data_IF_068012420872
#
_entry.id   IF_068012420872
#
_cell.length_a   1.000
_cell.length_b   1.000
_cell.length_c   1.000
_cell.angle_alpha   90.00
_cell.angle_beta   90.00
_cell.angle_gamma   90.00
#
_symmetry.space_group_name_H-M   'P 1'
#
loop_
_entity.id
_entity.type
_entity.pdbx_description
1 polymer ?
#
# COMPACT_ATOMS: atom_id res chain seq x y z
N UNK A 1 -9.75 4.84 19.02
CA UNK A 1 -9.78 4.41 17.51
C UNK A 1 -11.12 4.59 16.64
N UNK A 2 -11.16 5.03 16.04
CA UNK A 2 -12.08 5.78 14.80
C UNK A 2 -12.45 4.22 13.86
N UNK A 3 -12.05 3.22 13.92
CA UNK A 3 -12.28 2.12 13.01
C UNK A 3 -12.68 1.18 13.83
N UNK A 4 -13.36 -0.16 13.74
CA UNK A 4 -13.16 -1.23 14.52
C UNK A 4 -13.94 -2.37 13.54
N UNK A 5 -12.99 -3.00 12.87
CA UNK A 5 -11.78 -3.15 13.51
C UNK A 5 -10.89 -2.27 12.58
N UNK A 6 -9.25 -2.12 13.17
CA UNK A 6 -8.73 -0.38 12.38
C UNK A 6 -7.93 -1.36 10.80
N UNK A 7 -7.78 -2.29 11.31
CA UNK A 7 -7.69 -2.73 9.69
C UNK A 7 -7.66 -4.19 9.70
N UNK A 8 -7.71 -4.71 8.31
CA UNK A 8 -8.39 -6.42 8.12
C UNK A 8 -6.79 -7.10 7.42
N UNK A 9 -6.53 -8.30 7.35
CA UNK A 9 -4.64 -8.46 7.16
C UNK A 9 -5.57 -10.40 6.75
N UNK A 10 -4.39 -10.77 5.76
CA UNK A 10 -4.68 -12.24 5.49
C UNK A 10 -2.83 -12.40 5.83
N UNK A 11 -2.60 -13.24 6.39
CA UNK A 11 -0.97 -13.45 6.34
C UNK A 11 -0.56 -15.06 5.53
N UNK A 12 0.22 -14.14 4.71
CA UNK A 12 1.15 -15.20 3.68
C UNK A 12 -0.15 -15.56 2.94
N UNK A 13 -0.78 -14.87 2.00
CA UNK A 13 -2.19 -15.76 1.79
C UNK A 13 -2.05 -15.79 0.08
N UNK A 14 -0.85 -14.70 -0.34
CA UNK A 14 -0.39 -14.50 -1.72
C UNK A 14 0.50 -15.54 -2.20
N UNK A 15 0.13 -16.61 -2.89
CA UNK A 15 1.70 -17.45 -3.29
C UNK A 15 2.88 -17.07 -3.49
N UNK A 16 3.56 -17.36 -3.12
CA UNK A 16 5.52 -16.98 -3.72
C UNK A 16 5.17 -16.68 -4.88
N UNK A 17 5.16 -17.80 -5.48
CA UNK A 17 5.03 -17.93 -6.92
C UNK A 17 4.32 -16.40 -7.88
N UNK A 18 3.07 -15.93 -7.37
CA UNK A 18 2.40 -14.75 -7.61
C UNK A 18 3.37 -13.63 -7.30
N UNK A 19 3.38 -13.17 -6.43
CA UNK A 19 4.77 -12.47 -5.78
C UNK A 19 6.05 -12.10 -6.54
N UNK A 20 6.50 -13.19 -6.68
CA UNK A 20 7.52 -13.32 -7.51
C UNK A 20 7.10 -12.87 -9.17
N UNK A 21 5.93 -13.14 -9.95
CA UNK A 21 5.43 -12.88 -10.73
C UNK A 21 5.06 -11.09 -11.16
N UNK A 22 4.53 -10.78 -10.05
CA UNK A 22 4.40 -9.64 -10.11
C UNK A 22 6.07 -8.62 -9.66
N UNK A 23 6.73 -8.94 -9.06
CA UNK A 23 7.84 -8.43 -8.71
C UNK A 23 8.73 -8.11 -10.00
N UNK A 24 9.02 -9.72 -10.90
CA UNK A 24 9.51 -9.48 -12.51
C UNK A 24 8.73 -9.14 -13.28
N UNK A 25 7.17 -9.12 -13.06
CA UNK A 25 6.80 -7.99 -14.44
C UNK A 25 7.05 -6.20 -13.89
N UNK A 26 6.96 -6.22 -12.76
CA UNK A 26 7.53 -4.51 -12.68
C UNK A 26 8.65 -4.16 -12.84
N UNK A 27 9.40 -5.38 -12.44
CA UNK A 27 10.84 -4.66 -12.97
C UNK A 27 11.16 -4.60 -14.97
N UNK A 28 10.03 -5.30 -14.99
CA UNK A 28 10.43 -5.14 -16.87
C UNK A 28 9.74 -3.55 -17.37
N UNK A 29 9.80 -2.73 -16.73
CA UNK A 29 8.84 -1.69 -16.38
C UNK A 29 10.15 -0.75 -16.31
N UNK A 30 9.83 0.71 -16.78
CA UNK A 30 10.88 1.78 -15.91
C UNK A 30 9.81 2.40 -14.67
N UNK A 31 10.56 2.58 -13.79
CA UNK A 31 10.23 2.82 -12.67
C UNK A 31 10.98 4.48 -12.13
N UNK A 32 9.72 5.59 -11.96
CA UNK A 32 9.48 6.76 -11.41
C UNK A 32 9.94 6.53 -10.35
N UNK A 33 10.15 8.02 -9.88
CA UNK A 33 10.45 8.52 -8.70
C UNK A 33 9.40 9.30 -8.02
N UNK A 34 8.76 8.41 -6.82
CA UNK A 34 7.87 8.54 -5.98
C UNK A 34 7.45 10.16 -5.50
N UNK A 35 6.02 10.41 -5.40
CA UNK A 35 5.41 12.00 -5.58
C UNK A 35 5.13 11.63 -4.09
N UNK A 36 4.68 12.44 -3.59
CA UNK A 36 3.88 12.76 -2.37
C UNK A 36 2.82 13.74 -3.05
N UNK A 37 1.68 14.01 -2.26
CA UNK A 37 0.34 14.66 -2.43
C UNK A 37 -0.27 13.92 -3.72
N UNK A 38 -1.50 14.48 -4.35
CA UNK A 38 -2.30 13.94 -5.05
C UNK A 38 -2.43 15.07 -6.52
N UNK A 39 -2.37 14.47 -7.79
CA UNK A 39 -2.51 14.76 -9.53
C UNK A 39 -1.97 15.84 -9.31
N UNK A 40 -2.40 16.91 -9.68
CA UNK A 40 -1.31 17.94 -10.35
C UNK A 40 -0.34 18.44 -9.39
N UNK A 41 -1.05 18.50 -7.82
CA UNK A 41 -0.26 18.96 -6.54
C UNK A 41 0.99 18.09 -6.48
N UNK A 42 0.88 16.72 -6.71
CA UNK A 42 2.40 15.69 -6.40
C UNK A 42 3.31 16.35 -6.49
N UNK A 43 4.28 16.50 -5.46
CA UNK A 43 5.90 16.74 -5.06
C UNK A 43 7.02 15.70 -5.11
N UNK A 44 7.81 15.79 -5.10
CA UNK A 44 8.71 15.20 -5.06
C UNK A 44 9.79 15.92 -3.24
N UNK A 45 9.79 14.94 -2.60
CA UNK A 45 9.65 15.59 -1.45
C UNK A 45 10.94 14.39 -0.61
N UNK A 46 12.00 14.31 -0.69
CA UNK A 46 12.86 13.34 -0.58
C UNK A 46 12.97 13.30 1.56
N UNK A 47 12.49 14.30 2.06
CA UNK A 47 12.52 14.19 3.45
C UNK A 47 11.30 13.43 3.99
N UNK A 48 10.48 13.51 2.88
CA UNK A 48 8.54 12.69 3.32
C UNK A 48 9.24 11.37 2.52
N UNK A 49 9.31 11.22 1.22
CA UNK A 49 9.42 9.99 0.83
C UNK A 49 10.65 9.67 -0.29
N UNK A 50 11.26 8.64 0.16
CA UNK A 50 12.17 8.19 -0.90
C UNK A 50 12.10 6.92 -1.22
N UNK A 51 11.01 6.45 -2.72
CA UNK A 51 11.04 5.48 -3.28
C UNK A 51 11.26 5.33 -4.86
N UNK A 52 11.24 4.10 -5.52
CA UNK A 52 10.84 4.36 -6.89
C UNK A 52 9.17 3.45 -6.99
N UNK A 53 8.70 3.79 -8.21
CA UNK A 53 7.02 3.78 -8.41
C UNK A 53 7.39 2.72 -9.99
N UNK A 54 6.22 2.66 -10.10
CA UNK A 54 5.71 1.97 -11.31
C UNK A 54 3.63 1.76 -11.05
N UNK A 55 2.94 2.38 -12.04
CA UNK A 55 1.42 2.19 -11.71
C UNK A 55 1.18 1.50 -13.05
N UNK A 56 0.33 -0.40 -12.72
CA UNK A 56 -0.13 -1.15 -13.81
C UNK A 56 -1.36 -0.50 -14.37
N UNK A 57 -1.50 -1.06 -15.61
CA UNK A 57 -2.94 -0.27 -16.16
C UNK A 57 -4.15 -1.05 -15.44
N UNK A 58 -5.27 -0.53 -15.15
CA UNK A 58 -6.56 0.07 -14.70
C UNK A 58 -7.00 -1.89 -15.23
N UNK A 59 -7.12 -2.07 -16.16
CA UNK A 59 -7.82 -3.70 -16.38
C UNK A 59 -6.51 -4.28 -16.35
N UNK A 60 -5.36 -4.28 -15.75
CA UNK A 60 -4.20 -5.73 -15.46
C UNK A 60 -4.70 -6.53 -14.39
N UNK A 61 -4.56 -7.62 -14.31
CA UNK A 61 -5.07 -8.69 -13.77
C UNK A 61 -4.69 -8.76 -12.12
N UNK A 62 -3.52 -7.87 -12.23
CA UNK A 62 -3.41 -7.64 -10.77
C UNK A 62 -4.27 -6.76 -10.25
N UNK A 63 -5.25 -5.71 -10.88
CA UNK A 63 -6.22 -5.16 -9.83
C UNK A 63 -7.49 -6.38 -9.55
N UNK A 64 -7.00 -7.96 -9.84
CA UNK A 64 -8.41 -8.55 -9.56
C UNK A 64 -7.67 -9.24 -8.49
N UNK A 65 -6.76 -9.69 -8.00
CA UNK A 65 -6.02 -9.51 -6.71
C UNK A 65 -6.22 -8.70 -5.45
N UNK A 66 -6.22 -7.01 -6.07
CA UNK A 66 -6.47 -6.05 -4.69
C UNK A 66 -7.69 -6.27 -4.82
N UNK A 67 -8.77 -6.00 -5.77
CA UNK A 67 -9.81 -6.26 -5.45
C UNK A 67 -10.54 -6.98 -4.57
N UNK A 68 -10.36 -8.40 -5.09
CA UNK A 68 -10.58 -9.53 -4.03
C UNK A 68 -10.74 -9.02 -2.40
N UNK A 69 -9.36 -8.55 -2.40
CA UNK A 69 -8.82 -8.76 -0.26
C UNK A 69 -9.78 -7.18 -0.26
N UNK A 70 -9.81 -6.24 -0.99
CA UNK A 70 -10.52 -5.05 -0.46
C UNK A 70 -12.06 -5.35 -0.53
N UNK A 71 -12.51 -5.83 -1.45
CA UNK A 71 -14.25 -6.76 -1.39
C UNK A 71 -14.41 -7.48 0.25
N UNK A 72 -13.47 -8.43 0.17
CA UNK A 72 -13.39 -9.10 1.44
C UNK A 72 -13.53 -8.50 2.67
N UNK A 73 -12.73 -7.60 3.06
CA UNK A 73 -12.32 -6.77 4.07
C UNK A 73 -13.50 -5.59 4.37
N UNK A 74 -13.79 -5.54 2.87
CA UNK A 74 -14.94 -4.23 3.25
C UNK A 74 -16.40 -5.05 3.77
N UNK A 75 -16.61 -6.05 2.93
CA UNK A 75 -18.10 -6.63 3.77
C UNK A 75 -17.82 -7.40 4.57
N UNK A 76 -16.50 -7.89 5.14
CA UNK A 76 -16.38 -8.00 6.48
C UNK A 76 -16.46 -7.02 7.84
N UNK A 77 -16.14 -5.70 7.23
CA UNK A 77 -15.55 -5.01 8.71
C UNK A 77 -16.42 -3.29 8.25
N UNK A 78 -16.32 -2.86 7.28
CA UNK A 78 -16.52 -1.41 7.27
C UNK A 78 -17.72 -1.14 6.17
N UNK A 79 -18.02 -1.94 5.25
CA UNK A 79 -19.18 -1.50 4.58
C UNK A 79 -19.45 -0.28 3.36
N UNK A 80 -18.53 0.47 3.60
CA UNK A 80 -17.81 1.35 3.09
C UNK A 80 -18.44 1.70 1.62
N UNK A 81 -19.51 2.24 0.82
CA UNK A 81 -19.54 2.87 -0.69
C UNK A 81 -18.05 2.69 -1.18
N UNK A 82 -17.98 1.40 -2.21
CA UNK A 82 -16.56 1.74 -3.24
C UNK A 82 -17.27 1.92 -4.91
N UNK A 83 -17.24 2.87 -5.62
CA UNK A 83 -17.30 2.72 -6.73
C UNK A 83 -16.67 3.06 -7.73
N UNK A 84 -14.93 3.03 -7.40
CA UNK A 84 -13.74 2.80 -8.29
C UNK A 84 -12.65 2.41 -7.45
N UNK A 85 -11.69 2.18 -8.46
CA UNK A 85 -10.29 1.61 -7.67
C UNK A 85 -9.22 2.68 -8.92
N UNK A 86 -8.15 2.76 -7.95
CA UNK A 86 -6.84 3.78 -8.45
C UNK A 86 -5.88 2.28 -9.57
N UNK A 87 -5.04 3.27 -10.16
CA UNK A 87 -3.87 2.06 -10.81
C UNK A 87 -3.39 1.46 -9.87
N UNK A 88 -2.89 -0.02 -9.56
CA UNK A 88 -2.09 -0.75 -8.76
C UNK A 88 -0.66 -0.08 -8.57
N UNK A 89 -0.05 0.43 -7.92
CA UNK A 89 1.29 0.87 -7.64
C UNK A 89 2.18 -0.34 -7.19
N UNK A 90 2.90 -0.47 -8.17
CA UNK A 90 4.24 -1.27 -7.34
C UNK A 90 5.15 -0.57 -7.24
N UNK A 91 5.76 -0.63 -5.71
CA UNK A 91 6.67 0.70 -5.31
C UNK A 91 7.83 -0.56 -4.69
N UNK A 92 9.33 0.21 -4.84
CA UNK A 92 10.48 -0.18 -4.95
C UNK A 92 10.99 0.77 -3.53
N UNK A 93 12.21 -0.12 -2.88
CA UNK A 93 12.68 0.62 -1.42
C UNK A 93 14.25 0.07 -1.51
N UNK A 94 14.82 0.54 -1.86
CA UNK A 94 16.57 0.58 -1.64
C UNK A 94 16.93 0.86 -0.56
N UNK A 95 18.96 0.67 -0.17
CA UNK A 95 18.76 0.82 0.99
C UNK A 95 18.81 2.57 1.20
N UNK A 96 18.03 2.91 2.57
CA UNK A 96 17.79 4.38 2.54
C UNK A 96 16.90 4.90 2.03
N UNK A 97 16.19 4.21 1.38
CA UNK A 97 14.41 4.51 0.56
C UNK A 97 13.59 3.98 1.76
N UNK A 98 12.78 5.35 2.00
CA UNK A 98 11.68 4.84 2.88
C UNK A 98 10.32 6.04 2.33
N UNK A 99 9.48 5.28 3.22
CA UNK A 99 8.14 6.60 3.30
C UNK A 99 7.33 6.86 5.11
N UNK A 100 7.67 8.45 5.18
CA UNK A 100 7.40 8.64 6.68
C UNK A 100 5.79 8.94 6.90
N UNK A 101 5.25 8.84 7.80
CA UNK A 101 4.07 8.89 8.21
C UNK A 101 3.00 9.20 7.34
N UNK A 102 1.90 9.08 7.15
CA UNK A 102 1.34 9.71 6.12
C UNK A 102 0.34 8.86 6.00
N UNK A 103 -1.23 9.38 5.34
CA UNK A 103 -2.53 9.26 5.32
C UNK A 103 -2.42 9.31 3.67
N UNK A 104 -3.23 7.86 3.13
CA UNK A 104 -3.73 7.64 1.61
C UNK A 104 -4.84 8.26 1.43
N UNK A 105 -5.75 8.99 2.38
CA UNK A 105 -6.82 9.55 2.29
C UNK A 105 -6.63 11.02 1.25
N UNK A 106 -7.67 11.11 0.47
CA UNK A 106 -7.36 12.44 -0.67
C UNK A 106 -8.25 12.93 -0.16
N UNK A 107 -8.58 14.49 0.58
CA UNK A 107 -9.61 15.45 0.75
C UNK A 107 -9.74 16.02 -0.08
N UNK A 108 -9.41 15.64 -1.38
CA UNK A 108 -9.79 16.40 -2.84
C UNK A 108 -11.06 15.96 -3.78
N UNK A 109 -12.04 16.42 -3.67
CA UNK A 109 -13.01 16.24 -4.65
C UNK A 109 -13.92 15.40 -4.35
N UNK A 110 -14.84 15.39 -5.61
CA UNK A 110 -16.38 14.43 -5.43
C UNK A 110 -15.93 13.14 -4.75
N UNK A 111 -14.72 12.51 -5.14
CA UNK A 111 -13.72 11.04 -4.46
C UNK A 111 -13.35 11.21 -3.95
N UNK A 112 -13.21 10.21 -2.84
CA UNK A 112 -12.06 10.25 -1.79
C UNK A 112 -11.71 8.35 -2.05
N UNK A 113 -10.39 8.88 -1.49
CA UNK A 113 -9.66 7.06 -0.96
C UNK A 113 -10.33 6.59 -0.03
N UNK A 114 -11.21 5.43 0.12
CA UNK A 114 -11.99 4.78 1.60
C UNK A 114 -11.04 3.59 1.92
N UNK A 115 -10.31 2.74 1.00
CA UNK A 115 -9.57 1.82 1.71
C UNK A 115 -8.62 1.68 0.59
N UNK A 116 -7.21 1.51 1.64
CA UNK A 116 -6.18 1.08 0.85
C UNK A 116 -6.10 -0.18 0.73
N UNK A 117 -5.21 -1.04 0.03
CA UNK A 117 -4.65 -2.63 0.16
C UNK A 117 -3.07 -2.07 -0.12
N UNK A 118 -2.31 -2.89 0.57
CA UNK A 118 -0.68 -2.67 0.75
C UNK A 118 -0.58 -4.50 0.95
N UNK A 119 0.30 -4.76 0.03
CA UNK A 119 0.87 -6.38 -0.13
C UNK A 119 2.14 -6.42 0.14
N UNK A 120 2.75 -6.92 1.04
CA UNK A 120 4.27 -7.25 1.09
C UNK A 120 4.37 -8.14 0.01
N UNK A 121 5.50 -8.25 -1.15
CA UNK A 121 5.93 -8.54 -2.72
C UNK A 121 7.35 -9.51 -2.32
N UNK A 122 7.89 -9.22 -0.70
CA UNK A 122 9.46 -9.18 -0.45
C UNK A 122 9.75 -10.57 0.19
N UNK A 123 10.69 -11.84 -0.12
CA UNK A 123 11.09 -12.55 0.78
C UNK A 123 11.75 -11.86 1.64
N UNK A 124 11.35 -12.15 3.45
CA UNK A 124 11.70 -11.39 4.00
C UNK A 124 13.64 -11.43 4.30
N UNK A 125 13.78 -12.47 3.96
CA UNK A 125 15.29 -13.54 3.79
C UNK A 125 16.20 -12.19 2.72
N UNK A 126 15.80 -11.41 1.98
CA UNK A 126 16.27 -10.88 0.88
C UNK A 126 16.65 -9.11 1.43
N UNK A 127 15.65 -8.73 2.27
CA UNK A 127 16.23 -7.51 2.88
C UNK A 127 15.95 -7.09 4.21
N UNK A 128 16.66 -6.04 4.99
CA UNK A 128 16.41 -5.56 6.41
C UNK A 128 15.79 -4.22 6.01
N UNK A 129 15.29 -3.36 7.59
CA UNK A 129 14.66 -2.32 7.47
C UNK A 129 13.32 -2.88 6.68
N UNK A 130 12.63 -1.34 6.46
CA UNK A 130 11.74 -1.39 5.72
C UNK A 130 10.48 -2.09 6.35
N UNK A 131 10.46 -1.89 7.72
CA UNK A 131 8.93 -2.14 8.03
C UNK A 131 8.48 -1.25 7.94
N UNK A 132 6.77 -2.22 8.12
CA UNK A 132 5.56 -1.38 8.08
C UNK A 132 5.04 -1.57 9.07
N UNK A 133 4.98 0.16 9.64
CA UNK A 133 4.73 0.97 10.92
C UNK A 133 2.89 1.28 10.33
N UNK A 134 2.27 1.44 11.67
CA UNK A 134 1.02 1.95 12.02
C UNK A 134 1.15 2.91 12.94
N UNK A 135 -0.19 4.07 13.11
CA UNK A 135 -0.41 4.58 14.43
C UNK A 135 -1.95 4.91 14.23
N UNK A 136 -2.41 4.11 15.46
CA UNK A 136 -3.44 4.68 15.69
C UNK A 136 -4.54 4.76 17.21
N UNK A 137 -3.10 6.04 16.72
CA UNK A 137 -3.68 7.81 17.92
C UNK A 137 -2.76 6.97 19.88
N UNK A 138 -2.56 5.67 19.67
CA UNK A 138 -1.27 5.12 20.87
C UNK A 138 -0.04 5.12 20.43
N UNK A 139 0.65 5.62 19.62
CA UNK A 139 2.15 5.68 19.42
C UNK A 139 1.96 4.68 17.85
N UNK A 140 3.42 5.13 17.54
CA UNK A 140 3.30 3.99 16.21
C UNK A 140 3.93 2.80 16.83
N UNK A 141 3.31 1.70 15.59
CA UNK A 141 3.80 -0.09 16.51
C UNK A 141 4.02 -0.69 15.01
N UNK A 142 4.60 -1.45 14.68
CA UNK A 142 5.06 -2.35 13.88
C UNK A 142 4.08 -3.35 13.78
N UNK A 143 3.55 -3.86 12.25
CA UNK A 143 2.72 -4.83 12.08
C UNK A 143 3.79 -5.92 11.03
N UNK A 144 4.17 -6.80 12.60
CA UNK A 144 5.05 -8.35 12.02
C UNK A 144 4.44 -8.70 11.14
N UNK A 145 3.29 -9.10 10.91
CA UNK A 145 2.53 -9.59 9.67
C UNK A 145 3.24 -9.01 8.29
N UNK A 146 3.10 -7.97 8.36
CA UNK A 146 3.65 -7.08 7.08
C UNK A 146 5.21 -7.93 6.89
N UNK A 147 6.32 -8.45 7.31
CA UNK A 147 7.27 -8.63 6.74
C UNK A 147 7.27 -10.10 6.61
N UNK A 148 6.12 -10.37 5.96
CA UNK A 148 5.83 -11.80 5.80
C UNK A 148 5.54 -11.33 4.04
N UNK A 149 6.20 -12.36 3.13
CA UNK A 149 6.00 -12.36 1.74
C UNK A 149 4.45 -13.06 1.55
N UNK A 150 3.97 -12.29 0.53
CA UNK A 150 2.01 -12.62 0.08
C UNK A 150 1.06 -12.03 1.36
N UNK A 151 1.56 -11.58 2.33
CA UNK A 151 1.17 -10.64 3.50
C UNK A 151 -0.13 -9.64 2.56
N UNK A 152 -1.17 -9.36 3.08
CA UNK A 152 -1.99 -8.37 2.54
C UNK A 152 -2.59 -7.55 3.54
N UNK A 153 -2.84 -6.17 3.93
CA UNK A 153 -3.37 -5.82 4.79
C UNK A 153 -4.42 -4.96 3.81
N UNK A 154 -5.22 -4.69 4.48
CA UNK A 154 -6.83 -3.07 4.01
C UNK A 154 -6.91 -2.39 5.28
N UNK A 155 -6.99 -1.24 4.44
CA UNK A 155 -7.18 -0.49 6.11
C UNK A 155 -8.08 0.56 5.54
N UNK A 156 -8.20 1.65 6.62
CA UNK A 156 -9.13 2.92 6.19
C UNK A 156 -8.06 3.72 5.70
N UNK A 157 -8.13 4.65 4.69
CA UNK A 157 -6.87 5.15 3.67
C UNK A 157 -6.77 6.33 4.28
N UNK A 158 -7.33 7.36 5.64
CA UNK A 158 -7.26 7.77 6.78
C UNK A 158 -6.10 7.41 7.76
N UNK A 159 -5.69 6.13 8.07
CA UNK A 159 -5.21 5.19 9.02
C UNK A 159 -3.71 5.77 9.02
N UNK A 160 -2.60 6.53 9.64
CA UNK A 160 -1.55 6.95 9.82
C UNK A 160 -1.15 5.59 9.62
N UNK A 161 0.23 5.91 8.46
CA UNK A 161 1.02 4.32 8.18
C UNK A 161 2.51 5.07 7.87
N UNK A 162 3.32 3.88 7.55
CA UNK A 162 4.72 4.61 7.08
C UNK A 162 5.67 2.99 6.67
N UNK A 163 6.78 3.30 5.95
CA UNK A 163 7.35 2.32 6.13
C UNK A 163 8.64 2.99 6.41
N UNK A 164 9.85 2.16 6.88
CA UNK A 164 10.66 2.67 7.61
C UNK A 164 11.63 2.72 6.77
N UNK A 165 13.03 3.09 7.05
CA UNK A 165 13.96 3.22 5.67
C UNK A 165 14.70 1.41 5.82
N UNK A 166 14.44 1.59 4.69
CA UNK A 166 15.62 0.09 4.12
C UNK A 166 16.74 -0.03 4.61
N UNK A 167 17.65 -0.78 5.04
CA UNK A 167 18.96 -1.32 5.19
C UNK A 167 19.67 -1.66 4.31
N UNK A 168 19.37 -2.65 4.24
CA UNK A 168 19.99 -3.44 3.26
C UNK A 168 19.15 -4.04 2.30
N UNK A 169 19.52 -4.60 0.75
CA UNK A 169 18.59 -5.36 -0.04
C UNK A 169 17.38 -4.74 -0.84
N UNK A 170 16.83 -5.24 -1.25
CA UNK A 170 15.49 -4.32 -1.59
C UNK A 170 13.82 -4.47 -1.16
N UNK A 171 13.22 -3.99 -1.25
CA UNK A 171 11.51 -4.64 -0.74
C UNK A 171 10.88 -3.94 -1.43
N UNK A 172 9.68 -5.08 -2.17
CA UNK A 172 9.14 -4.89 -3.26
C UNK A 172 7.72 -4.53 -2.79
N UNK A 173 6.80 -3.58 -2.71
CA UNK A 173 5.33 -3.59 -2.40
C UNK A 173 4.23 -3.35 -3.15
N UNK A 174 3.20 -3.89 -3.30
CA UNK A 174 1.91 -3.56 -3.99
C UNK A 174 0.74 -2.96 -3.13
N UNK A 175 0.45 -1.62 -4.04
CA UNK A 175 -0.72 -0.82 -2.85
C UNK A 175 -1.60 -0.37 -4.20
N UNK A 176 -3.03 -0.45 -3.74
CA UNK A 176 -4.00 -0.09 -4.22
C UNK A 176 -4.71 0.77 -3.64
N UNK A 177 -5.50 2.09 -4.37
CA UNK A 177 -6.45 2.68 -3.24
C UNK A 177 -7.77 2.26 -3.84
N UNK A 178 -8.80 2.21 -3.36
CA UNK A 178 -9.99 2.29 -3.46
C UNK A 178 -11.37 3.38 -3.02
N UNK A 179 -12.23 3.84 -3.55
CA UNK A 179 -12.33 5.24 -4.32
C UNK A 179 -14.03 4.70 -3.76
N UNK A 180 -14.74 5.91 -3.44
CA UNK A 180 -16.00 6.28 -3.42
C UNK A 180 -16.32 7.58 -2.85
N UNK A 181 -17.59 7.95 -2.63
CA UNK A 181 -18.23 9.20 -2.16
C UNK A 181 -18.10 9.72 -1.67
N UNK A 182 -17.73 11.04 -0.77
CA UNK A 182 -17.44 11.15 0.61
C UNK A 182 -18.61 10.83 1.85
N UNK A 183 -17.83 10.96 2.92
CA UNK A 183 -18.55 10.04 4.29
C UNK A 183 -19.47 11.25 4.46
N UNK A 184 -20.94 10.85 4.65
CA UNK A 184 -21.92 12.32 5.08
C UNK A 184 -21.70 12.19 6.26
#
# INVERSE_FOLDING_TARGET
MKYDPPYWFWDSNIPISVCDSIIEYGKSFESEQATVGYGEQGRIDPNIRKSKVFFFENIHWINGITNQYCALANTSAWNFEISGQQSPQYTIYRPGEFYDFHSDDSTFAPVMRKLSVSINLSDPNTYEGGQFEMNLGEGPFVLEEMNRQGTVIVFPSDTQHRVTPVTKGVRYSLVNWFEGPAFK
#
